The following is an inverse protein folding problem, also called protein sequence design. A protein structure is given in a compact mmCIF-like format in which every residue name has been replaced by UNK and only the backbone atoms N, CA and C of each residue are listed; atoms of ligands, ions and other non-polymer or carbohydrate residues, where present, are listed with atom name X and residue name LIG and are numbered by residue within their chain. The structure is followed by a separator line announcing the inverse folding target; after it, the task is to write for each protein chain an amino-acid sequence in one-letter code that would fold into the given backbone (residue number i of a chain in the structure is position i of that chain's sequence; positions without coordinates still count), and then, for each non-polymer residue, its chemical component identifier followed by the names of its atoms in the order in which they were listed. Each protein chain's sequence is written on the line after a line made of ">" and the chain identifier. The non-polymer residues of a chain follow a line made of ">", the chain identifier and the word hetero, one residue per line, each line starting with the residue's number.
data_IF_366460007476
#
_entry.id   IF_366460007476
#
_cell.length_a   1.000
_cell.length_b   1.000
_cell.length_c   1.000
_cell.angle_alpha   90.00
_cell.angle_beta   90.00
_cell.angle_gamma   90.00
#
_symmetry.space_group_name_H-M   'P 1'
#
loop_
_entity.id
_entity.type
_entity.pdbx_description
1 polymer ?
#
# COMPACT_ATOMS: atom_id res chain seq x y z
N UNK A 1 -7.88 11.47 1.31
CA UNK A 1 -8.02 10.45 1.56
C UNK A 1 -6.00 10.28 0.84
N UNK A 2 -5.96 9.24 1.04
CA UNK A 2 -4.22 9.03 0.81
C UNK A 2 -4.22 7.96 -0.37
N UNK A 3 -3.30 8.57 -1.40
CA UNK A 3 -3.05 7.94 -2.74
C UNK A 3 -1.36 7.68 -2.75
N UNK A 4 -1.29 6.66 -3.99
CA UNK A 4 -0.56 6.74 -4.19
C UNK A 4 -0.05 6.31 -6.10
N UNK A 5 0.30 7.48 -6.41
CA UNK A 5 0.65 7.44 -7.86
C UNK A 5 1.87 6.75 -8.63
N UNK A 6 2.16 6.07 -9.71
CA UNK A 6 3.44 5.46 -9.98
C UNK A 6 3.33 5.86 -11.48
N UNK A 7 4.18 7.32 -11.87
CA UNK A 7 4.44 7.71 -13.27
C UNK A 7 5.31 7.02 -14.01
N UNK A 8 5.27 6.43 -15.07
CA UNK A 8 5.93 6.26 -15.64
C UNK A 8 6.21 6.98 -17.33
N UNK A 9 7.16 7.57 -17.38
CA UNK A 9 8.04 8.54 -18.28
C UNK A 9 9.25 8.16 -18.46
N UNK A 10 9.48 8.39 -19.81
CA UNK A 10 11.25 8.64 -20.50
C UNK A 10 11.78 10.03 -19.70
N UNK A 11 13.04 9.13 -19.59
CA UNK A 11 13.62 10.45 -19.06
C UNK A 11 13.96 11.91 -20.11
N UNK A 12 14.16 11.31 -20.97
CA UNK A 12 14.47 12.56 -22.50
C UNK A 12 12.65 13.59 -21.90
N UNK A 13 11.90 13.37 -21.57
CA UNK A 13 10.79 14.17 -21.08
C UNK A 13 10.28 14.53 -19.97
N UNK A 14 11.60 14.57 -18.95
CA UNK A 14 11.45 15.05 -17.80
C UNK A 14 11.31 16.59 -17.65
N UNK A 15 11.84 17.07 -18.62
CA UNK A 15 11.74 18.65 -18.65
C UNK A 15 10.39 19.15 -18.78
N UNK A 16 9.81 18.63 -19.60
CA UNK A 16 8.26 18.51 -19.75
C UNK A 16 7.28 18.37 -18.88
N UNK A 17 7.78 17.16 -17.76
CA UNK A 17 6.84 16.90 -16.68
C UNK A 17 7.45 18.29 -15.74
N UNK A 18 8.80 18.63 -15.63
CA UNK A 18 9.06 19.86 -14.80
C UNK A 18 8.12 21.34 -15.19
N UNK A 19 7.93 21.15 -16.50
CA UNK A 19 6.68 22.38 -16.98
C UNK A 19 5.92 22.16 -16.71
N UNK A 20 5.00 20.77 -16.88
CA UNK A 20 3.61 20.52 -16.54
C UNK A 20 3.55 20.89 -15.01
N UNK A 21 4.05 20.55 -13.85
CA UNK A 21 4.46 20.72 -12.62
C UNK A 21 4.31 22.12 -12.43
N UNK A 22 4.83 22.93 -12.93
CA UNK A 22 5.32 24.35 -12.40
C UNK A 22 4.41 25.29 -12.91
N UNK A 23 3.92 24.93 -14.56
CA UNK A 23 2.43 25.18 -14.93
C UNK A 23 0.98 25.22 -13.99
N UNK A 24 0.94 23.90 -13.61
CA UNK A 24 0.03 23.55 -12.69
C UNK A 24 -0.02 24.63 -11.32
N UNK A 25 -1.24 25.08 -10.86
CA UNK A 25 -1.54 25.50 -9.67
C UNK A 25 -2.01 24.70 -8.90
N UNK A 26 -1.02 23.73 -7.98
CA UNK A 26 -1.55 22.76 -7.12
C UNK A 26 -2.68 22.73 -6.32
N UNK A 27 -3.78 22.62 -5.94
CA UNK A 27 -4.63 22.86 -5.28
C UNK A 27 -4.13 23.03 -3.64
N UNK A 28 -4.72 24.20 -2.98
CA UNK A 28 -3.95 23.53 -1.42
C UNK A 28 -4.55 22.32 -0.65
N UNK A 29 -5.47 22.01 -1.27
CA UNK A 29 -6.13 20.54 -0.32
C UNK A 29 -5.22 19.49 -0.62
N UNK A 30 -4.20 19.60 -1.88
CA UNK A 30 -3.58 18.22 -2.31
C UNK A 30 -2.11 18.60 -1.51
N UNK A 31 -1.66 17.50 -0.76
CA UNK A 31 -0.41 17.35 -0.21
C UNK A 31 0.26 16.05 -0.46
N UNK A 32 1.44 16.70 -1.17
CA UNK A 32 2.75 15.35 -1.25
C UNK A 32 3.46 15.03 0.00
N UNK A 33 3.20 13.95 0.17
CA UNK A 33 4.07 13.30 1.38
C UNK A 33 5.25 12.20 1.22
N UNK A 34 5.28 12.12 -0.03
CA UNK A 34 6.20 11.77 -0.19
C UNK A 34 6.69 11.47 -2.39
N UNK A 35 7.87 12.04 -2.08
CA UNK A 35 8.18 11.48 -4.13
C UNK A 35 9.43 10.90 -4.44
N UNK A 36 9.85 10.05 -4.76
CA UNK A 36 10.59 8.62 -5.56
C UNK A 36 10.93 8.80 -6.68
N UNK A 37 11.84 9.05 -7.68
CA UNK A 37 12.42 8.46 -8.58
C UNK A 37 13.13 6.89 -8.03
N UNK A 38 12.24 5.92 -8.92
CA UNK A 38 13.02 4.63 -8.87
C UNK A 38 13.79 4.41 -9.82
N UNK A 39 14.53 3.36 -9.82
CA UNK A 39 15.21 2.85 -10.44
C UNK A 39 14.59 2.98 -12.33
N UNK A 40 15.37 3.18 -13.45
CA UNK A 40 14.39 3.20 -14.80
C UNK A 40 13.50 4.71 -15.48
N UNK A 41 12.90 4.88 -15.31
CA UNK A 41 11.67 5.58 -15.94
C UNK A 41 10.45 5.82 -14.99
N UNK A 42 10.82 5.29 -13.95
CA UNK A 42 9.37 5.56 -13.05
C UNK A 42 9.43 5.88 -12.15
N UNK A 43 8.42 6.55 -11.68
CA UNK A 43 8.48 7.91 -9.77
C UNK A 43 6.99 7.37 -9.32
N UNK A 44 7.00 7.53 -8.00
CA UNK A 44 6.08 7.48 -7.25
C UNK A 44 6.11 8.87 -6.60
N UNK A 45 4.51 8.97 -6.37
CA UNK A 45 4.02 10.23 -5.51
C UNK A 45 3.50 9.36 -4.45
N UNK A 46 3.32 9.91 -3.56
CA UNK A 46 2.43 9.64 -2.00
C UNK A 46 2.07 10.97 -1.54
N UNK A 47 0.73 11.32 -1.82
CA UNK A 47 -0.16 12.24 -1.73
C UNK A 47 -1.62 12.00 -0.81
N UNK A 48 -1.62 12.99 -0.25
CA UNK A 48 -3.22 13.25 0.19
C UNK A 48 -3.95 14.27 -0.62
N UNK A 49 -5.15 14.09 -0.82
CA UNK A 49 -6.39 14.72 -1.80
C UNK A 49 -7.78 14.48 -1.20
N UNK A 50 -8.62 15.50 -1.06
CA UNK A 50 -10.22 15.79 -0.45
C UNK A 50 -11.14 15.72 -1.79
N UNK A 51 -10.87 16.65 -2.70
CA UNK A 51 -11.59 16.83 -3.63
C UNK A 51 -11.42 16.35 -5.45
N UNK A 52 -12.08 16.58 -6.28
CA UNK A 52 -11.69 15.96 -7.78
C UNK A 52 -11.00 17.14 -8.12
N UNK A 53 -10.56 17.68 -7.96
CA UNK A 53 -9.72 18.90 -8.04
C UNK A 53 -8.02 18.57 -7.97
N UNK A 54 -7.82 18.14 -6.85
CA UNK A 54 -6.82 16.93 -7.02
C UNK A 54 -6.37 16.28 -7.80
N UNK A 55 -7.47 15.29 -7.99
CA UNK A 55 -7.10 14.01 -8.68
C UNK A 55 -7.07 14.66 -9.93
N UNK A 56 -7.75 15.56 -10.50
CA UNK A 56 -7.30 16.30 -11.91
C UNK A 56 -5.89 16.56 -11.90
N UNK A 57 -5.61 17.52 -11.21
CA UNK A 57 -4.34 18.49 -11.13
C UNK A 57 -3.38 17.28 -11.54
N UNK A 58 -3.26 15.78 -10.31
CA UNK A 58 -2.41 14.93 -10.91
C UNK A 58 -2.18 14.05 -12.43
N UNK A 59 -3.33 13.91 -12.77
CA UNK A 59 -4.50 13.53 -14.03
C UNK A 59 -3.32 13.97 -14.81
N UNK A 60 -3.42 14.93 -14.67
CA UNK A 60 -2.37 15.82 -15.98
C UNK A 60 -0.76 15.33 -16.11
N UNK A 61 0.02 14.60 -15.73
CA UNK A 61 1.32 13.94 -15.49
C UNK A 61 0.54 13.26 -16.61
N UNK A 62 -0.64 12.79 -17.23
CA UNK A 62 -0.81 11.86 -18.18
C UNK A 62 -0.53 12.65 -19.64
N UNK A 63 -0.31 13.67 -19.68
CA UNK A 63 -0.18 14.99 -20.61
C UNK A 63 1.02 14.20 -21.38
N UNK A 64 2.26 14.04 -20.46
CA UNK A 64 3.91 13.89 -20.58
C UNK A 64 3.97 12.50 -20.46
N UNK A 65 3.43 11.71 -19.98
CA UNK A 65 3.52 10.19 -18.63
C UNK A 65 2.74 9.38 -19.14
N UNK A 66 2.97 8.10 -18.40
CA UNK A 66 1.97 7.26 -17.79
C UNK A 66 1.56 7.65 -16.47
N UNK A 67 0.91 8.08 -15.15
CA UNK A 67 0.13 8.02 -14.35
C UNK A 67 -0.67 6.68 -13.56
N UNK A 68 -0.55 6.10 -13.34
CA UNK A 68 -1.41 5.04 -12.61
C UNK A 68 -1.61 5.31 -10.90
N UNK A 69 -2.95 5.88 -10.73
CA UNK A 69 -3.03 6.52 -9.75
C UNK A 69 -4.02 4.90 -8.54
N UNK A 70 -4.00 4.95 -7.35
CA UNK A 70 -5.03 4.20 -6.50
C UNK A 70 -4.78 4.89 -5.09
N UNK A 71 -6.12 4.68 -4.32
CA UNK A 71 -6.88 4.82 -3.31
C UNK A 71 -5.40 3.85 -2.07
N UNK A 72 -4.74 4.28 -1.25
CA UNK A 72 -4.03 3.37 -0.33
C UNK A 72 -4.74 3.63 1.09
N UNK A 73 -4.77 2.40 1.64
CA UNK A 73 -4.84 2.65 3.09
C UNK A 73 -3.25 2.46 4.24
N UNK A 74 -3.56 3.29 4.76
CA UNK A 74 -1.68 3.17 5.44
C UNK A 74 -2.10 2.02 6.56
N UNK A 75 -1.20 0.99 6.32
CA UNK A 75 -1.25 -0.53 6.99
C UNK A 75 0.91 -0.45 7.71
N UNK A 76 1.35 0.66 7.28
CA UNK A 76 2.36 0.55 7.99
C UNK A 76 2.64 -0.45 9.25
N UNK A 77 2.46 0.02 9.99
CA UNK A 77 2.50 -0.11 11.30
C UNK A 77 2.05 -2.16 11.79
N UNK A 78 1.25 -2.58 11.03
CA UNK A 78 0.99 -3.94 10.90
C UNK A 78 1.92 -4.50 10.81
N UNK A 79 2.43 -4.14 8.92
CA UNK A 79 3.56 -4.52 8.23
C UNK A 79 5.22 -4.76 9.57
N UNK A 80 5.09 -3.08 10.22
CA UNK A 80 6.34 -3.04 10.95
C UNK A 80 6.56 -4.45 12.00
N UNK A 81 5.02 -4.80 13.04
CA UNK A 81 5.14 -5.59 13.72
C UNK A 81 5.44 -6.85 13.21
N UNK A 82 4.93 -7.07 11.56
CA UNK A 82 5.15 -8.60 11.38
C UNK A 82 6.30 -8.79 10.62
N UNK A 83 7.42 -7.62 10.08
CA UNK A 83 8.62 -7.67 10.32
C UNK A 83 9.31 -7.96 11.38
N UNK A 84 9.46 -7.36 12.15
CA UNK A 84 9.73 -7.88 13.66
C UNK A 84 9.02 -9.24 13.95
N UNK A 85 8.37 -10.15 13.61
CA UNK A 85 7.65 -11.29 14.19
C UNK A 85 6.76 -11.11 15.50
N UNK A 86 6.25 -9.64 15.47
CA UNK A 86 6.20 -9.54 16.62
C UNK A 86 4.12 -9.41 16.82
N UNK A 87 4.23 -10.93 17.48
CA UNK A 87 2.47 -11.08 16.96
C UNK A 87 1.48 -10.28 18.34
N UNK A 88 2.31 -10.48 18.86
CA UNK A 88 1.55 -9.30 20.50
C UNK A 88 1.09 -8.27 20.10
N UNK A 89 1.98 -7.29 19.92
CA UNK A 89 1.86 -6.05 19.28
C UNK A 89 1.40 -5.96 18.27
N UNK A 90 1.04 -6.60 17.12
CA UNK A 90 -0.19 -6.91 16.34
C UNK A 90 -1.10 -7.27 16.51
N UNK A 91 -1.33 -8.41 17.01
CA UNK A 91 -3.09 -8.58 18.03
C UNK A 91 -3.61 -7.43 18.83
N UNK A 92 -2.59 -6.30 19.81
CA UNK A 92 -2.90 -5.09 20.05
C UNK A 92 -3.13 -4.35 19.06
N UNK A 93 -3.02 -4.06 18.52
CA UNK A 93 -3.40 -3.03 16.78
C UNK A 93 -5.06 -3.08 16.37
N UNK A 94 -5.41 -5.23 16.50
CA UNK A 94 -6.32 -5.25 15.98
C UNK A 94 -7.38 -4.95 17.00
N UNK A 95 -7.18 -4.47 18.30
CA UNK A 95 -8.00 -4.07 19.19
C UNK A 95 -9.45 -5.41 19.71
N UNK A 96 -10.09 -4.86 19.64
CA UNK A 96 -11.34 -5.55 19.77
C UNK A 96 -11.74 -6.53 18.79
N UNK A 97 -11.32 -6.23 17.66
CA UNK A 97 -10.89 -7.10 16.62
C UNK A 97 -10.23 -8.66 16.93
N UNK A 98 -8.90 -8.11 17.57
CA UNK A 98 -8.72 -9.75 17.99
C UNK A 98 -8.78 -10.72 18.47
N UNK A 99 -10.13 -10.75 19.23
CA UNK A 99 -11.47 -11.49 20.30
C UNK A 99 -12.38 -11.85 18.99
N UNK A 100 -12.85 -11.71 17.67
CA UNK A 100 -13.43 -11.62 17.10
C UNK A 100 -13.42 -13.23 16.25
N UNK A 101 -13.78 -13.91 16.03
CA UNK A 101 -13.92 -15.64 15.37
C UNK A 101 -12.82 -15.00 13.72
N UNK A 102 -12.86 -14.31 13.74
CA UNK A 102 -12.02 -13.55 12.29
C UNK A 102 -11.10 -13.09 12.74
N UNK A 103 -10.84 -12.53 13.93
CA UNK A 103 -9.22 -11.98 14.16
C UNK A 103 -8.64 -12.99 14.64
N UNK A 104 -9.49 -13.72 15.61
CA UNK A 104 -8.33 -14.89 16.17
C UNK A 104 -8.15 -16.29 15.48
N UNK A 105 -8.68 -16.16 13.76
CA UNK A 105 -8.58 -17.04 12.83
C UNK A 105 -7.24 -15.96 12.03
N UNK A 106 -7.37 -15.16 11.93
CA UNK A 106 -6.31 -14.00 11.70
C UNK A 106 -4.85 -14.35 12.29
N UNK A 107 -4.88 -14.14 13.73
CA UNK A 107 -3.89 -14.55 14.80
C UNK A 107 -3.56 -15.89 14.55
N UNK A 108 -3.99 -17.14 14.63
CA UNK A 108 -4.26 -18.21 14.12
C UNK A 108 -2.70 -18.56 12.37
N UNK A 109 -3.17 -17.65 11.90
CA UNK A 109 -2.30 -17.93 10.70
C UNK A 109 -0.78 -17.10 10.54
N UNK A 110 -0.86 -15.83 11.18
CA UNK A 110 -0.16 -15.46 11.77
C UNK A 110 1.43 -16.23 12.57
N UNK A 111 0.37 -16.89 13.77
CA UNK A 111 1.48 -18.14 14.49
C UNK A 111 1.63 -19.18 13.82
N UNK A 112 1.10 -19.58 12.77
CA UNK A 112 1.59 -20.64 12.10
C UNK A 112 2.84 -20.51 11.26
N UNK A 113 2.90 -19.25 10.34
CA UNK A 113 3.84 -18.57 10.04
C UNK A 113 5.18 -18.57 10.91
N UNK A 114 4.59 -17.33 12.24
CA UNK A 114 6.16 -17.37 12.91
C UNK A 114 6.60 -19.06 13.40
N UNK A 115 6.05 -19.68 13.99
CA UNK A 115 6.49 -21.13 14.20
C UNK A 115 7.07 -22.12 13.41
N UNK A 116 6.42 -21.77 12.09
CA UNK A 116 7.47 -22.88 11.03
C UNK A 116 8.76 -22.89 11.14
N UNK A 117 9.62 -24.26 10.88
CA UNK A 117 10.69 -23.88 10.50
C UNK A 117 11.63 -23.25 9.37
N UNK A 118 10.65 -22.84 8.32
CA UNK A 118 11.04 -22.43 6.70
C UNK A 118 10.38 -21.90 6.06
N UNK A 119 10.38 -20.88 5.01
CA UNK A 119 9.54 -20.14 4.51
C UNK A 119 8.61 -20.87 3.84
N UNK A 120 9.43 -22.24 3.16
CA UNK A 120 8.22 -23.16 2.28
C UNK A 120 7.37 -24.07 3.18
N UNK A 121 7.57 -24.03 4.47
CA UNK A 121 6.57 -24.77 5.26
C UNK A 121 5.61 -24.01 5.82
N UNK A 122 6.24 -22.60 6.60
CA UNK A 122 5.25 -21.23 6.24
C UNK A 122 3.94 -21.07 5.49
N UNK A 123 4.61 -21.01 4.28
CA UNK A 123 3.83 -20.84 3.13
C UNK A 123 2.77 -22.21 2.70
N UNK A 124 3.12 -23.38 3.17
CA UNK A 124 2.45 -24.74 3.10
C UNK A 124 1.78 -24.71 3.85
N UNK A 125 1.19 -24.35 5.29
CA UNK A 125 0.50 -23.85 6.35
C UNK A 125 -0.63 -23.10 6.25
N UNK A 126 0.03 -21.90 5.63
CA UNK A 126 -1.13 -21.08 5.40
C UNK A 126 -1.81 -21.00 4.31
N UNK A 127 -1.53 -22.13 3.41
CA UNK A 127 -2.51 -22.58 2.42
C UNK A 127 -3.36 -23.50 2.78
N UNK A 128 -2.97 -24.34 3.85
CA UNK A 128 -3.88 -25.68 4.54
C UNK A 128 -4.75 -24.48 5.60
N UNK A 129 -4.09 -23.49 6.17
CA UNK A 129 -5.60 -23.02 6.71
C UNK A 129 -6.36 -22.09 6.46
N UNK A 130 -6.35 -21.90 4.93
CA UNK A 130 -7.32 -21.19 4.07
C UNK A 130 -8.12 -22.51 3.65
N UNK A 131 -7.85 -23.16 3.13
CA UNK A 131 -8.48 -24.29 2.83
C UNK A 131 -9.28 -24.69 4.48
N UNK A 132 -8.78 -24.62 5.36
CA UNK A 132 -9.76 -25.14 6.95
C UNK A 132 -10.90 -24.16 7.20
N UNK A 133 -10.50 -22.71 6.71
CA UNK A 133 -11.32 -21.35 6.95
C UNK A 133 -12.78 -21.61 5.70
N UNK A 134 -12.32 -22.15 4.33
CA UNK A 134 -13.35 -22.48 3.32
C UNK A 134 -14.56 -23.31 3.61
N UNK A 135 -13.72 -24.26 4.63
CA UNK A 135 -14.55 -25.28 5.09
C UNK A 135 -15.56 -25.07 6.12
N UNK A 136 -14.99 -24.50 7.24
CA UNK A 136 -15.64 -23.65 8.15
C UNK A 136 -16.61 -22.79 7.55
N UNK A 137 -16.58 -22.38 6.89
CA UNK A 137 -17.94 -21.20 6.17
C UNK A 137 -18.80 -21.83 5.64
N UNK A 138 -18.88 -23.06 5.12
CA UNK A 138 -19.82 -23.65 4.61
C UNK A 138 -20.86 -24.95 5.86
#
# INVERSE_FOLDING_TARGET
>A
MLYLSILTLDRERDPELWATIWQGHAPHTLKLHAAYNLGGDKRVFVWEGESAADLQFMDRFNEVGQLETAPVFDRTEGWRDAFAGDLERFASRMGERATTPAGEAALDLRRRGLEAPNSQTARRRAREWVEEQEYADQ
#
